data_IF_326619890329
#
_entry.id   IF_326619890329
#
_cell.length_a   1.000
_cell.length_b   1.000
_cell.length_c   1.000
_cell.angle_alpha   90.00
_cell.angle_beta   90.00
_cell.angle_gamma   90.00
#
_symmetry.space_group_name_H-M   'P 1'
#
loop_
_entity.id
_entity.type
_entity.pdbx_description
1 polymer ?
#
# COMPACT_ATOMS: atom_id res chain seq x y z
N UNK A 1 -10.65 -9.62 -13.50
CA UNK A 1 -9.88 -8.56 -14.67
C UNK A 1 -8.81 -7.90 -13.68
N UNK A 2 -7.48 -8.18 -14.06
CA UNK A 2 -5.97 -7.52 -13.46
C UNK A 2 -6.47 -5.86 -13.67
N UNK A 3 -6.80 -5.01 -12.88
CA UNK A 3 -6.85 -3.73 -13.59
C UNK A 3 -5.30 -3.10 -13.96
N UNK A 4 -5.28 -2.37 -14.96
CA UNK A 4 -4.12 -2.18 -15.24
C UNK A 4 -4.03 -0.49 -15.34
N UNK A 5 -2.86 0.00 -14.00
CA UNK A 5 -2.23 1.36 -13.23
C UNK A 5 -1.12 1.82 -14.65
N UNK A 6 -1.49 3.10 -14.84
CA UNK A 6 -0.21 3.56 -15.34
C UNK A 6 0.35 4.47 -14.24
N UNK A 7 -0.17 4.62 -13.46
CA UNK A 7 -0.07 5.41 -12.13
C UNK A 7 -0.45 5.22 -11.05
N UNK A 8 -0.07 5.12 -10.01
CA UNK A 8 -0.44 5.34 -8.75
C UNK A 8 -1.50 6.44 -8.74
N UNK A 9 -3.34 5.70 -8.58
CA UNK A 9 -4.38 6.66 -8.43
C UNK A 9 -4.21 7.65 -6.64
N UNK A 10 -3.55 7.63 -6.07
CA UNK A 10 -3.09 8.11 -4.67
C UNK A 10 -2.54 9.50 -5.19
N UNK A 11 -1.16 9.22 -5.93
CA UNK A 11 -0.25 10.39 -5.40
C UNK A 11 0.34 10.80 -7.06
N UNK A 12 -0.11 10.05 -8.24
CA UNK A 12 -0.03 9.87 -9.50
C UNK A 12 1.55 9.86 -9.96
N UNK A 13 2.70 9.37 -9.23
CA UNK A 13 3.37 8.71 -9.89
C UNK A 13 3.29 7.12 -10.23
N UNK A 14 4.22 7.52 -11.45
CA UNK A 14 3.99 6.40 -12.54
C UNK A 14 5.36 5.45 -11.78
N UNK A 15 6.11 5.57 -11.09
CA UNK A 15 7.08 4.37 -10.10
C UNK A 15 6.19 4.39 -8.96
N UNK A 16 5.56 3.58 -9.10
CA UNK A 16 4.32 3.09 -7.88
C UNK A 16 4.80 1.57 -7.42
N UNK A 17 5.85 0.47 -7.87
CA UNK A 17 6.00 -0.73 -7.89
C UNK A 17 4.93 -1.20 -7.91
N UNK A 18 4.17 -1.40 -6.81
CA UNK A 18 2.74 -2.12 -6.77
C UNK A 18 1.73 -1.41 -5.94
N UNK A 19 0.75 -1.65 -6.86
CA UNK A 19 -0.76 -0.80 -6.20
C UNK A 19 -1.58 -1.80 -5.24
N UNK A 20 -1.80 -1.44 -3.82
CA UNK A 20 -2.41 -2.10 -2.84
C UNK A 20 -3.48 -1.39 -2.57
N UNK A 21 -4.30 -2.71 -2.61
CA UNK A 21 -5.20 -1.90 -1.97
C UNK A 21 -6.12 -2.54 -0.36
N UNK A 22 -6.15 -1.50 0.56
CA UNK A 22 -6.29 -2.20 1.49
C UNK A 22 -7.62 -2.80 2.43
N UNK A 23 -7.80 -3.96 2.16
CA UNK A 23 -8.72 -4.97 2.75
C UNK A 23 -9.96 -4.20 4.07
N UNK A 24 -9.43 -3.46 4.93
CA UNK A 24 -10.06 -3.05 5.66
C UNK A 24 -10.96 -1.90 5.75
N UNK A 25 -10.58 -1.01 4.48
CA UNK A 25 -10.73 0.27 4.10
C UNK A 25 -11.01 0.54 2.62
N UNK A 26 -10.68 -0.56 2.03
CA UNK A 26 -10.35 -0.52 0.25
C UNK A 26 -10.13 0.49 0.11
N UNK A 27 -9.10 1.21 0.58
CA UNK A 27 -8.01 2.43 0.13
C UNK A 27 -7.16 1.78 -1.25
N UNK A 28 -7.61 2.43 -2.23
CA UNK A 28 -6.15 1.88 -3.03
C UNK A 28 -4.74 3.21 -2.89
N UNK A 29 -3.54 2.38 -2.81
CA UNK A 29 -2.25 3.28 -3.24
C UNK A 29 -1.31 2.38 -3.05
N UNK A 30 -0.24 3.35 -3.53
CA UNK A 30 1.05 2.43 -3.72
C UNK A 30 1.87 1.89 -2.26
N UNK A 31 3.17 1.22 -2.88
CA UNK A 31 3.56 0.98 -2.02
C UNK A 31 4.45 1.61 -1.47
N UNK A 32 4.74 3.10 -2.15
CA UNK A 32 5.28 4.21 -1.51
C UNK A 32 4.73 5.24 -0.72
N UNK A 33 3.30 5.10 -0.92
CA UNK A 33 2.09 5.68 -0.19
C UNK A 33 1.66 4.57 0.75
N UNK A 34 2.51 3.44 1.42
CA UNK A 34 2.31 3.21 2.76
C UNK A 34 2.58 4.32 3.61
N UNK A 35 1.33 4.46 5.09
CA UNK A 35 1.95 4.69 5.83
C UNK A 35 3.38 4.09 6.73
N UNK A 36 3.66 4.84 7.43
CA UNK A 36 4.87 4.68 8.72
C UNK A 36 4.11 4.65 10.14
N UNK A 37 4.38 4.20 11.13
CA UNK A 37 4.68 4.29 12.62
C UNK A 37 5.73 3.40 13.17
N UNK A 38 6.02 4.36 14.28
CA UNK A 38 7.28 3.74 14.90
C UNK A 38 6.12 3.44 16.52
N UNK A 39 7.02 2.19 16.81
CA UNK A 39 6.47 2.06 17.76
C UNK A 39 6.76 2.32 18.99
N UNK A 40 7.21 2.39 20.36
CA UNK A 40 7.92 3.38 21.56
C UNK A 40 9.56 2.41 21.54
N UNK A 41 9.54 1.28 20.96
CA UNK A 41 10.46 0.35 21.57
C UNK A 41 11.69 0.75 19.86
N UNK A 42 11.00 1.88 19.28
CA UNK A 42 12.09 1.58 17.78
C UNK A 42 11.29 1.21 16.53
N UNK A 43 11.19 -0.28 16.93
CA UNK A 43 10.35 -0.37 15.67
C UNK A 43 9.58 0.59 14.53
N UNK A 44 9.95 0.39 13.57
CA UNK A 44 9.60 0.53 12.25
C UNK A 44 8.22 -0.45 11.68
N UNK A 45 7.02 -0.18 11.57
CA UNK A 45 6.28 -1.05 10.46
C UNK A 45 5.47 -0.08 9.33
N UNK A 46 5.12 -0.42 8.68
CA UNK A 46 4.15 0.10 7.65
C UNK A 46 2.33 -0.04 8.13
N UNK A 47 2.08 0.47 7.79
CA UNK A 47 0.14 0.91 8.24
C UNK A 47 -0.61 1.59 6.70
N UNK A 48 -1.88 0.84 6.97
CA UNK A 48 -2.60 1.78 5.85
C UNK A 48 -2.64 2.95 6.38
N UNK A 49 -2.06 3.96 5.23
CA UNK A 49 -2.45 5.79 5.57
C UNK A 49 -3.76 6.11 5.85
N UNK A 50 -4.51 5.37 5.91
CA UNK A 50 -6.29 5.61 5.97
C UNK A 50 -6.69 5.37 7.49
N UNK A 51 -6.98 3.96 7.33
CA UNK A 51 -7.35 3.45 8.41
C UNK A 51 -6.08 2.89 9.58
N UNK A 52 -5.04 3.01 9.49
CA UNK A 52 -3.96 2.80 10.75
C UNK A 52 -3.64 1.67 10.63
N UNK A 53 -4.20 0.92 10.02
CA UNK A 53 -4.09 -1.07 10.12
C UNK A 53 -2.89 -1.07 9.84
N UNK A 54 -2.12 -2.15 10.17
CA UNK A 54 -0.62 -2.70 10.46
C UNK A 54 -0.48 -3.39 8.91
N UNK A 55 0.51 -3.27 8.51
CA UNK A 55 0.74 -4.13 6.88
C UNK A 55 1.98 -4.88 7.27
N UNK A 56 1.76 -6.29 8.17
CA UNK A 56 2.92 -7.32 7.83
C UNK A 56 3.48 -7.44 6.77
N UNK A 57 3.96 -8.05 6.97
CA UNK A 57 5.21 -9.11 6.13
C UNK A 57 4.17 -10.44 5.30
N UNK A 58 3.39 -10.77 5.85
CA UNK A 58 2.40 -11.90 5.38
C UNK A 58 1.54 -11.03 5.07
N UNK A 59 1.45 -9.57 4.74
CA UNK A 59 0.48 -8.80 3.96
C UNK A 59 -1.32 -8.75 4.23
N UNK A 60 -1.40 -9.49 5.18
CA UNK A 60 -2.98 -9.61 4.90
C UNK A 60 -4.09 -8.82 5.18
N UNK A 61 -3.35 -7.68 5.54
CA UNK A 61 -4.37 -6.41 5.56
C UNK A 61 -4.02 -5.35 4.35
N UNK A 62 -3.34 -5.52 3.41
CA UNK A 62 -3.63 -5.03 2.08
C UNK A 62 -3.84 -6.52 0.90
N UNK A 63 -3.95 -5.97 -0.56
CA UNK A 63 -4.02 -6.88 -1.17
C UNK A 63 -3.52 -6.13 -2.67
N UNK A 64 -1.96 -6.71 -3.34
CA UNK A 64 -1.56 -6.49 -4.59
C UNK A 64 -2.67 -6.45 -5.56
N UNK A 65 -3.74 -5.47 -6.23
CA UNK A 65 -3.87 -5.41 -7.57
C UNK A 65 -3.29 -5.33 -8.70
N UNK A 66 -2.75 -4.61 -8.39
CA UNK A 66 -1.60 -4.50 -9.61
C UNK A 66 0.11 -3.91 -9.62
N UNK A 67 0.69 -4.68 -9.85
CA UNK A 67 2.54 -4.36 -10.53
C UNK A 67 2.97 -3.77 -11.51
N UNK A 68 4.07 -3.15 -11.68
CA UNK A 68 4.62 -2.29 -12.73
C UNK A 68 4.90 -3.05 -13.46
N UNK A 69 4.44 -3.41 -14.35
CA UNK A 69 5.43 -3.75 -15.95
C UNK A 69 6.43 -3.20 -16.19
N UNK A 70 7.63 -4.55 -15.95
CA UNK A 70 9.41 -3.53 -15.80
C UNK A 70 8.93 -3.76 -17.37
#
# INVERSE_FOLDING_TARGET
MMTTYNSCPKCGRKDFGEILECKRCSLIFCQKCKGKRTLPDGTEYNCCPRCGAEIDEDEDTVRVIAKQKR
#
